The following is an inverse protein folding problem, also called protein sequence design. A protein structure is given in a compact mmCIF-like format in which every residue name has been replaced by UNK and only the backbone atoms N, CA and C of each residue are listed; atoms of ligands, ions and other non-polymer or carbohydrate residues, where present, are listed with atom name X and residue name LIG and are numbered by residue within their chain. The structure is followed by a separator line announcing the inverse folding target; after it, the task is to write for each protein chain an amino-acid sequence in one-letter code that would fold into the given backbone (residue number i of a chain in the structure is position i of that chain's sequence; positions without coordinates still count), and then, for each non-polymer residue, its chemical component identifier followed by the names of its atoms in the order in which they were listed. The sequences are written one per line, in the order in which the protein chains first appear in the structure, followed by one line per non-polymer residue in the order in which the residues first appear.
data_IF_410055353087
#
_entry.id   IF_410055353087
#
_cell.length_a   1.000
_cell.length_b   1.000
_cell.length_c   1.000
_cell.angle_alpha   90.00
_cell.angle_beta   90.00
_cell.angle_gamma   90.00
#
_symmetry.space_group_name_H-M   'P 1'
#
loop_
_entity.id
_entity.type
_entity.pdbx_description
1 polymer ?
#
# COMPACT_ATOMS: atom_id res chain seq x y z
N UNK A 1 -26.61 2.35 -14.33
CA UNK A 1 -25.69 3.78 -14.31
C UNK A 1 -24.97 4.31 -15.37
N UNK A 2 -24.77 5.55 -15.15
CA UNK A 2 -23.93 5.88 -16.37
C UNK A 2 -22.08 5.72 -15.49
N UNK A 3 -20.98 5.61 -15.87
CA UNK A 3 -19.89 5.00 -15.29
C UNK A 3 -19.17 6.40 -14.63
N UNK A 4 -19.62 7.64 -15.19
CA UNK A 4 -19.25 8.62 -14.75
C UNK A 4 -20.24 9.23 -13.24
N UNK A 5 -21.56 8.57 -12.90
CA UNK A 5 -21.98 8.77 -11.95
C UNK A 5 -21.43 7.31 -10.77
N UNK A 6 -21.29 6.88 -11.80
CA UNK A 6 -20.53 5.76 -10.46
C UNK A 6 -19.59 6.38 -9.89
N UNK A 7 -18.56 6.61 -10.33
CA UNK A 7 -17.25 7.18 -10.22
C UNK A 7 -17.15 8.05 -9.06
N UNK A 8 -18.47 9.39 -9.06
CA UNK A 8 -19.09 10.24 -8.33
C UNK A 8 -19.50 9.84 -7.25
N UNK A 9 -20.07 8.33 -7.01
CA UNK A 9 -20.32 8.07 -5.99
C UNK A 9 -19.38 7.21 -4.78
N UNK A 10 -19.04 6.57 -5.76
CA UNK A 10 -16.95 6.15 -5.79
C UNK A 10 -16.37 7.05 -4.90
N UNK A 11 -16.07 8.45 -5.14
CA UNK A 11 -15.16 9.20 -4.30
C UNK A 11 -16.05 9.48 -3.09
N UNK A 12 -17.18 9.30 -2.93
CA UNK A 12 -18.05 9.22 -1.12
C UNK A 12 -18.04 7.91 -0.62
N UNK A 13 -17.10 6.64 -1.06
CA UNK A 13 -17.56 5.74 -0.47
C UNK A 13 -16.09 5.33 0.72
N UNK A 14 -16.46 5.00 1.56
CA UNK A 14 -15.98 4.47 2.84
C UNK A 14 -15.61 3.39 3.13
N UNK A 15 -15.61 2.45 2.78
CA UNK A 15 -15.51 0.92 2.75
C UNK A 15 -13.89 0.30 2.32
N UNK A 16 -13.67 -1.03 1.37
CA UNK A 16 -12.85 -1.41 1.51
C UNK A 16 -12.30 -1.06 0.47
N UNK A 17 -10.62 -0.69 0.61
CA UNK A 17 -9.83 0.08 -0.30
C UNK A 17 -9.38 -0.94 -1.74
N UNK A 18 -9.49 -2.04 -1.52
CA UNK A 18 -9.28 -2.94 -2.48
C UNK A 18 -10.56 -3.32 -3.89
N UNK A 19 -11.74 -3.16 -2.95
CA UNK A 19 -12.81 -2.99 -3.40
C UNK A 19 -13.46 -1.80 -4.48
N UNK A 20 -12.87 -0.57 -3.68
CA UNK A 20 -12.86 0.17 -4.91
C UNK A 20 -12.14 0.60 -5.69
N UNK A 21 -10.98 -0.23 -5.61
CA UNK A 21 -10.01 -0.06 -6.66
C UNK A 21 -10.43 -0.56 -7.95
N UNK A 22 -10.63 -2.00 -7.39
CA UNK A 22 -11.19 -2.77 -8.75
C UNK A 22 -12.78 -2.08 -9.42
N UNK A 23 -13.69 -1.76 -8.64
CA UNK A 23 -14.40 -1.04 -9.22
C UNK A 23 -14.47 -0.01 -10.61
N UNK A 24 -13.36 1.38 -9.29
CA UNK A 24 -13.10 2.51 -10.27
C UNK A 24 -12.21 1.67 -11.49
N UNK A 25 -11.55 0.44 -11.16
CA UNK A 25 -11.08 -0.20 -12.95
C UNK A 25 -11.78 -0.68 -13.73
N UNK A 26 -13.17 -1.26 -13.28
CA UNK A 26 -14.45 -1.30 -14.09
C UNK A 26 -15.08 -0.15 -14.80
N UNK A 27 -15.04 1.09 -13.76
CA UNK A 27 -15.20 1.83 -14.71
C UNK A 27 -14.94 2.75 -15.33
N UNK A 28 -13.22 3.05 -15.04
CA UNK A 28 -12.19 3.45 -16.36
C UNK A 28 -12.48 2.99 -17.11
N UNK A 29 -12.19 1.18 -16.82
CA UNK A 29 -12.19 0.40 -18.63
C UNK A 29 -13.53 1.47 -19.58
N UNK A 30 -15.16 1.30 -18.90
CA UNK A 30 -15.77 1.98 -19.75
C UNK A 30 -15.98 3.47 -20.28
N UNK A 31 -15.21 4.17 -19.27
CA UNK A 31 -15.22 5.79 -19.75
C UNK A 31 -15.06 5.88 -21.02
N UNK A 32 -15.66 6.57 -21.45
CA UNK A 32 -16.13 6.73 -23.13
C UNK A 32 -15.68 8.36 -23.26
N UNK A 33 -15.04 9.08 -22.58
CA UNK A 33 -15.48 10.53 -22.02
C UNK A 33 -13.82 11.39 -22.94
N UNK A 34 -13.97 12.26 -22.68
CA UNK A 34 -12.74 13.25 -23.18
C UNK A 34 -11.48 13.12 -22.54
N UNK A 35 -10.58 12.93 -22.83
CA UNK A 35 -8.70 12.89 -21.43
C UNK A 35 -9.00 14.36 -20.76
N UNK A 36 -9.95 15.66 -21.27
CA UNK A 36 -10.06 16.31 -19.85
C UNK A 36 -10.86 16.08 -18.85
N UNK A 37 -12.15 15.54 -18.98
CA UNK A 37 -13.06 14.92 -18.15
C UNK A 37 -12.74 13.72 -17.79
N UNK A 38 -11.50 12.91 -18.25
CA UNK A 38 -10.70 11.59 -17.35
C UNK A 38 -9.75 12.08 -16.33
N UNK A 39 -9.24 13.29 -16.74
CA UNK A 39 -8.06 13.71 -15.54
C UNK A 39 -9.12 14.54 -14.43
N UNK A 40 -10.29 14.98 -14.84
CA UNK A 40 -10.60 15.77 -13.92
C UNK A 40 -11.76 14.90 -13.08
N UNK A 41 -11.70 13.39 -13.04
CA UNK A 41 -12.44 12.69 -12.42
C UNK A 41 -11.58 12.09 -11.61
N UNK A 42 -10.14 11.54 -12.48
CA UNK A 42 -9.40 10.80 -11.65
C UNK A 42 -8.92 11.53 -10.36
N UNK A 43 -8.48 13.14 -10.77
CA UNK A 43 -8.04 13.97 -9.24
C UNK A 43 -9.29 14.12 -8.80
N UNK A 44 -10.22 14.05 -8.86
CA UNK A 44 -11.42 13.79 -7.83
C UNK A 44 -11.18 12.76 -6.91
N UNK A 45 -11.45 11.76 -7.50
CA UNK A 45 -11.28 10.77 -6.73
C UNK A 45 -10.36 10.60 -5.59
N UNK A 46 -8.94 10.52 -6.21
CA UNK A 46 -7.26 11.07 -5.62
C UNK A 46 -7.76 11.95 -4.37
N UNK A 47 -8.54 12.99 -4.40
CA UNK A 47 -8.70 13.92 -3.94
C UNK A 47 -9.24 13.57 -2.13
N UNK A 48 -10.26 12.49 -2.89
CA UNK A 48 -11.28 11.79 -1.98
C UNK A 48 -10.76 10.60 -0.91
N UNK A 49 -9.82 9.88 -1.87
CA UNK A 49 -8.95 8.73 -1.24
C UNK A 49 -7.34 8.83 -1.29
N UNK A 50 -6.84 10.05 -0.72
CA UNK A 50 -5.37 10.97 -1.13
C UNK A 50 -4.21 9.54 -0.15
N UNK A 51 -5.03 8.39 0.54
CA UNK A 51 -4.01 7.41 1.18
C UNK A 51 -4.11 6.15 0.51
N UNK A 52 -4.80 6.01 -0.57
CA UNK A 52 -4.99 4.59 -1.31
C UNK A 52 -3.89 4.28 -2.64
N UNK A 53 -3.08 4.00 -2.70
CA UNK A 53 -1.98 3.72 -3.22
C UNK A 53 -2.07 3.36 -5.12
N UNK A 54 -2.85 1.99 -4.54
CA UNK A 54 -3.12 1.41 -5.60
C UNK A 54 -3.99 2.18 -6.71
N UNK A 55 -5.03 2.93 -5.99
CA UNK A 55 -5.78 3.74 -6.94
C UNK A 55 -5.32 4.75 -7.19
N UNK A 56 -3.89 5.70 -6.89
CA UNK A 56 -2.62 6.74 -7.23
C UNK A 56 -2.33 5.85 -8.48
N UNK A 57 -1.69 4.67 -8.27
CA UNK A 57 -1.06 3.70 -9.19
C UNK A 57 -2.08 3.85 -10.93
N UNK A 58 -3.02 3.38 -10.39
CA UNK A 58 -3.69 2.86 -11.31
C UNK A 58 -4.49 4.00 -12.24
N UNK A 59 -5.00 5.34 -11.86
CA UNK A 59 -4.67 6.70 -12.14
C UNK A 59 -3.76 7.03 -13.18
N UNK A 60 -2.12 6.81 -12.29
CA UNK A 60 -1.47 7.02 -13.41
C UNK A 60 -1.20 6.46 -14.80
N UNK A 61 -1.60 5.22 -14.37
CA UNK A 61 -1.23 4.44 -15.66
C UNK A 61 -2.50 4.86 -16.76
N UNK A 62 -3.83 5.22 -16.35
CA UNK A 62 -4.90 5.38 -17.28
C UNK A 62 -4.92 7.02 -17.73
N UNK A 63 -4.47 7.64 -16.97
CA UNK A 63 -4.23 9.41 -17.88
C UNK A 63 -3.78 9.66 -18.59
N UNK A 64 -2.57 9.53 -19.24
CA UNK A 64 -1.43 9.31 -19.71
C UNK A 64 -1.59 8.39 -20.95
N UNK A 65 -2.88 7.79 -21.16
CA UNK A 65 -3.09 6.44 -21.93
C UNK A 65 -3.99 7.16 -23.29
N UNK A 66 -3.70 6.75 -24.60
CA UNK A 66 -4.35 7.31 -25.60
C UNK A 66 -6.28 6.01 -25.43
N UNK A 67 -6.11 4.76 -25.12
CA UNK A 67 -6.53 4.27 -25.13
C UNK A 67 -6.72 3.78 -23.14
N UNK A 68 -7.81 4.39 -22.71
CA UNK A 68 -8.08 4.13 -21.00
C UNK A 68 -8.21 2.75 -20.70
N UNK A 69 -8.99 2.22 -21.59
CA UNK A 69 -9.74 0.87 -21.36
C UNK A 69 -8.61 -0.35 -21.39
N UNK A 70 -7.56 0.06 -22.64
CA UNK A 70 -6.71 -1.10 -22.78
C UNK A 70 -5.55 -0.62 -21.69
N UNK A 71 -5.15 0.47 -21.21
CA UNK A 71 -4.62 1.00 -19.88
C UNK A 71 -4.83 0.35 -18.69
N UNK A 72 -5.99 0.56 -18.27
CA UNK A 72 -7.03 -0.37 -17.16
C UNK A 72 -6.47 -2.16 -17.66
N UNK A 73 -6.72 -2.46 -18.53
CA UNK A 73 -6.63 -4.13 -18.98
C UNK A 73 -4.95 -4.50 -18.56
N UNK A 74 -3.88 -3.49 -18.64
CA UNK A 74 -2.89 -3.87 -18.76
C UNK A 74 -2.48 -3.85 -17.15
N UNK A 75 -2.86 -2.59 -16.48
CA UNK A 75 -2.72 -2.24 -15.17
C UNK A 75 -3.06 -3.34 -14.53
N UNK A 76 -4.24 -4.23 -14.26
CA UNK A 76 -4.96 -5.28 -13.86
C UNK A 76 -3.60 -6.31 -13.88
N UNK A 77 -3.67 -6.54 -15.34
CA UNK A 77 -2.49 -7.78 -15.82
C UNK A 77 -1.27 -7.94 -14.81
N UNK A 78 -0.94 -6.63 -15.07
CA UNK A 78 0.54 -6.06 -13.89
C UNK A 78 0.09 -6.77 -12.25
N UNK A 79 -0.69 -6.40 -11.63
CA UNK A 79 -0.65 -6.44 -10.73
C UNK A 79 -1.34 -8.17 -10.06
N UNK A 80 -2.29 -8.36 -11.56
CA UNK A 80 -2.43 -10.03 -11.23
C UNK A 80 -1.24 -10.95 -11.15
N UNK A 81 -0.13 -10.64 -11.79
CA UNK A 81 1.14 -11.15 -12.20
C UNK A 81 2.37 -10.42 -10.91
N UNK A 82 1.73 -9.99 -9.94
CA UNK A 82 2.98 -9.49 -8.75
C UNK A 82 3.36 -10.61 -8.19
N UNK A 83 4.54 -10.74 -8.17
CA UNK A 83 5.17 -11.89 -7.66
C UNK A 83 5.98 -11.31 -6.17
N UNK A 84 5.44 -10.05 -5.41
CA UNK A 84 6.14 -9.49 -4.04
C UNK A 84 5.58 -11.08 -3.10
N UNK A 85 4.47 -11.49 -2.82
CA UNK A 85 4.04 -12.60 -2.16
C UNK A 85 4.92 -13.66 -2.17
N UNK A 86 4.33 -14.20 -3.37
CA UNK A 86 5.80 -15.32 -3.49
C UNK A 86 7.10 -15.47 -3.34
N UNK A 87 7.90 -14.09 -3.56
CA UNK A 87 8.97 -14.13 -3.28
C UNK A 87 9.43 -13.56 -2.16
N UNK A 88 8.24 -12.68 -0.94
CA UNK A 88 8.41 -12.45 0.26
C UNK A 88 7.99 -13.98 1.19
N UNK A 89 7.47 -14.97 0.32
CA UNK A 89 7.96 -16.14 1.18
C UNK A 89 8.81 -17.12 0.85
N UNK A 90 9.70 -16.76 0.21
CA UNK A 90 10.20 -17.52 -0.55
C UNK A 90 12.40 -16.59 0.08
N UNK A 91 12.31 -15.42 0.91
CA UNK A 91 13.09 -14.22 1.63
C UNK A 91 12.80 -14.14 3.01
N UNK A 92 11.54 -14.77 3.55
CA UNK A 92 11.54 -14.69 5.00
C UNK A 92 11.97 -15.76 5.92
N UNK A 93 12.89 -15.02 6.55
CA UNK A 93 14.25 -15.66 7.07
C UNK A 93 13.58 -17.41 7.55
N UNK A 94 14.75 -18.45 7.49
CA UNK A 94 13.95 -19.62 8.50
C UNK A 94 14.89 -19.86 9.48
N UNK A 95 14.38 -20.81 10.11
CA UNK A 95 13.34 -20.31 11.18
C UNK A 95 14.33 -19.61 12.66
N UNK A 96 13.44 -18.65 12.62
CA UNK A 96 14.21 -18.19 14.10
C UNK A 96 12.83 -18.63 15.39
N UNK A 97 13.71 -19.08 16.65
CA UNK A 97 12.71 -19.02 17.38
C UNK A 97 11.86 -17.83 18.11
N UNK A 98 12.16 -16.57 17.78
CA UNK A 98 11.68 -15.38 17.91
C UNK A 98 10.36 -15.34 17.17
N UNK A 99 9.99 -14.27 17.30
CA UNK A 99 8.38 -13.87 16.49
C UNK A 99 8.89 -12.50 15.56
N UNK A 100 8.43 -12.42 14.02
CA UNK A 100 7.88 -11.77 13.04
C UNK A 100 6.66 -11.21 13.67
N UNK A 101 6.85 -9.26 14.05
CA UNK A 101 6.53 -8.54 13.90
C UNK A 101 5.69 -8.41 12.94
N UNK A 102 4.29 -8.55 13.00
CA UNK A 102 4.11 -7.38 11.40
C UNK A 102 2.52 -6.20 11.56
N UNK A 103 2.59 -5.19 11.33
CA UNK A 103 1.98 -3.96 11.34
C UNK A 103 0.44 -4.17 10.95
N UNK A 104 -0.39 -4.64 12.10
CA UNK A 104 -1.66 -4.71 11.16
C UNK A 104 -1.86 -6.14 10.92
N UNK A 105 -3.05 -6.08 9.52
CA UNK A 105 -2.81 -7.79 8.92
C UNK A 105 -2.86 -7.19 7.15
N UNK A 106 -1.79 -6.82 6.48
CA UNK A 106 -1.83 -6.43 5.10
C UNK A 106 -2.11 -7.28 4.40
N UNK A 107 -2.62 -6.79 2.99
CA UNK A 107 -2.84 -7.65 1.86
C UNK A 107 -1.91 -8.83 1.39
N UNK A 108 -0.98 -8.31 1.25
CA UNK A 108 0.29 -8.76 0.41
C UNK A 108 0.66 -9.77 1.83
N UNK A 109 1.26 -9.16 2.77
CA UNK A 109 2.48 -10.05 3.78
C UNK A 109 1.39 -10.53 4.61
N UNK A 110 0.29 -9.90 4.41
CA UNK A 110 -0.57 -11.16 5.50
C UNK A 110 -0.94 -12.87 4.86
N UNK A 111 -0.94 -12.42 3.28
CA UNK A 111 -0.80 -13.72 2.23
C UNK A 111 0.35 -14.46 2.33
N UNK A 112 1.74 -13.72 2.31
CA UNK A 112 2.73 -14.24 2.60
C UNK A 112 3.25 -15.15 3.83
N UNK A 113 2.74 -14.42 5.14
CA UNK A 113 3.36 -14.91 6.72
C UNK A 113 2.20 -16.42 6.62
N UNK A 114 0.51 -16.32 6.17
CA UNK A 114 -0.26 -17.51 5.82
C UNK A 114 0.39 -18.90 5.28
N UNK A 115 1.10 -18.13 4.03
CA UNK A 115 1.83 -19.33 3.36
C UNK A 115 3.09 -19.89 3.99
N UNK A 116 3.38 -19.54 5.48
CA UNK A 116 4.93 -20.38 6.02
C UNK A 116 4.15 -20.24 7.77
N UNK A 117 3.59 -21.42 7.68
CA UNK A 117 2.64 -21.42 9.45
C UNK A 117 3.77 -21.88 9.78
N UNK A 118 4.88 -22.00 9.48
CA UNK A 118 6.13 -22.66 10.39
C UNK A 118 6.58 -21.12 11.46
N UNK A 119 6.32 -20.31 10.77
CA UNK A 119 7.38 -18.90 11.66
C UNK A 119 6.22 -18.44 12.55
N UNK A 120 6.60 -17.79 14.02
CA UNK A 120 5.73 -17.50 15.21
C UNK A 120 5.61 -15.70 14.61
N UNK A 121 4.31 -15.92 14.39
CA UNK A 121 3.81 -14.36 14.13
C UNK A 121 2.83 -13.67 15.01
N UNK A 122 3.61 -12.04 15.29
CA UNK A 122 3.05 -11.35 16.11
C UNK A 122 2.44 -10.33 15.39
N UNK A 123 0.65 -10.10 15.61
CA UNK A 123 0.20 -9.09 15.22
C UNK A 123 0.25 -7.81 16.00
N UNK A 124 1.05 -6.62 15.59
CA UNK A 124 1.19 -5.10 15.85
C UNK A 124 -0.10 -4.31 15.71
N UNK A 125 -1.07 -4.20 16.59
CA UNK A 125 -2.20 -3.44 16.65
C UNK A 125 -2.03 -1.80 15.94
N UNK A 126 -2.61 -1.67 15.17
CA UNK A 126 -2.10 -0.31 14.74
C UNK A 126 -3.10 0.47 15.48
N UNK A 127 -2.57 2.00 15.79
CA UNK A 127 -2.81 2.99 16.38
C UNK A 127 -4.51 3.48 16.33
N UNK A 128 -4.29 3.57 14.93
CA UNK A 128 -5.78 3.79 13.72
C UNK A 128 -6.00 2.53 13.04
N UNK A 129 -6.75 1.77 13.30
CA UNK A 129 -6.87 0.20 12.30
C UNK A 129 -7.89 1.09 11.16
N UNK A 130 -7.59 0.66 10.35
CA UNK A 130 -8.50 0.16 9.23
C UNK A 130 -9.90 -0.26 9.33
N UNK A 131 -10.75 -0.08 8.44
CA UNK A 131 -12.11 -0.93 8.31
C UNK A 131 -11.93 -2.34 8.28
N UNK A 132 -10.98 -2.65 7.28
CA UNK A 132 -10.89 -3.62 6.55
C UNK A 132 -10.04 -5.01 7.51
N UNK A 133 -9.47 -4.01 8.72
CA UNK A 133 -8.53 -4.96 9.67
C UNK A 133 -9.11 -6.15 10.18
N UNK A 134 -10.44 -5.86 10.66
CA UNK A 134 -11.13 -7.26 11.38
C UNK A 134 -11.70 -8.21 10.31
N UNK A 135 -11.88 -8.32 9.06
CA UNK A 135 -12.39 -9.04 8.11
C UNK A 135 -11.26 -9.55 7.56
N UNK A 136 -10.02 -8.62 7.63
CA UNK A 136 -8.53 -9.55 6.73
C UNK A 136 -8.11 -10.80 8.01
N UNK A 137 -8.07 -10.27 9.18
CA UNK A 137 -8.17 -11.15 10.73
C UNK A 137 -8.63 -12.19 10.50
N UNK A 138 -9.68 -12.14 10.33
CA UNK A 138 -10.60 -13.34 10.57
C UNK A 138 -11.02 -14.04 9.01
N UNK A 139 -10.29 -13.81 8.43
CA UNK A 139 -10.12 -14.66 6.89
C UNK A 139 -8.89 -14.74 6.79
N UNK A 140 -7.71 -14.55 8.01
CA UNK A 140 -6.48 -15.62 7.98
C UNK A 140 -6.41 -16.56 8.29
N UNK A 141 -5.61 -17.42 7.43
CA UNK A 141 -5.53 -19.30 7.20
C UNK A 141 -4.87 -19.40 8.45
N UNK A 142 -4.38 -18.26 9.37
CA UNK A 142 -3.88 -19.29 10.69
C UNK A 142 -4.13 -18.50 11.88
N UNK A 143 -3.99 -18.92 13.07
CA UNK A 143 -4.61 -18.35 14.73
C UNK A 143 -3.44 -16.97 14.62
N UNK A 144 -4.20 -15.60 14.33
CA UNK A 144 -3.67 -14.26 14.46
C UNK A 144 -3.26 -13.94 16.02
N UNK A 145 -2.31 -13.63 16.27
CA UNK A 145 -2.16 -13.05 18.01
C UNK A 145 -1.80 -11.46 17.95
N UNK A 146 -3.02 -10.74 18.12
CA UNK A 146 -2.93 -9.34 17.82
C UNK A 146 -2.38 -8.95 19.63
N UNK A 147 -1.22 -7.91 19.12
CA UNK A 147 -0.44 -7.53 20.98
C UNK A 147 -0.69 -6.16 20.19
N UNK A 148 0.02 -5.81 21.44
CA UNK A 148 0.68 -4.26 21.22
C UNK A 148 2.27 -4.46 20.97
N UNK A 149 2.76 -2.78 21.13
CA UNK A 149 4.12 -2.90 20.39
C UNK A 149 4.64 -3.49 21.91
N UNK A 150 4.51 -3.12 23.13
CA UNK A 150 4.92 -3.77 24.44
C UNK A 150 5.16 -5.07 24.30
N UNK A 151 4.17 -5.89 24.21
CA UNK A 151 4.03 -6.87 24.45
C UNK A 151 5.21 -7.85 22.87
N UNK A 152 4.89 -6.72 21.85
CA UNK A 152 5.60 -7.36 20.51
C UNK A 152 7.30 -7.21 21.36
N UNK A 153 7.68 -5.97 21.39
CA UNK A 153 8.66 -6.05 22.26
C UNK A 153 9.29 -7.30 23.41
N UNK A 154 8.73 -7.63 24.17
CA UNK A 154 8.78 -8.07 25.41
C UNK A 154 8.73 -9.72 24.75
N UNK A 155 8.40 -10.02 23.55
CA UNK A 155 8.60 -11.24 22.80
C UNK A 155 9.61 -11.66 22.16
N UNK A 156 10.48 -10.66 21.73
CA UNK A 156 11.76 -10.13 21.48
C UNK A 156 11.61 -10.79 19.63
N UNK A 157 10.60 -9.37 19.04
CA UNK A 157 10.59 -9.93 17.90
C UNK A 157 11.99 -9.11 16.81
N UNK A 158 12.35 -9.80 16.20
CA UNK A 158 13.54 -10.09 15.61
C UNK A 158 13.52 -9.46 13.67
N UNK A 159 11.93 -9.27 13.31
CA UNK A 159 11.55 -8.43 11.79
C UNK A 159 10.68 -7.67 12.77
N UNK A 160 10.37 -6.74 11.88
CA UNK A 160 9.04 -5.77 11.56
C UNK A 160 8.81 -5.66 10.19
N UNK A 161 7.57 -6.30 10.03
CA UNK A 161 6.88 -6.54 8.31
C UNK A 161 5.90 -4.95 8.72
N UNK A 162 6.32 -4.37 7.45
CA UNK A 162 5.37 -3.03 7.00
C UNK A 162 4.94 -2.92 5.58
N UNK A 163 3.67 -3.22 5.50
CA UNK A 163 3.20 -2.85 4.11
C UNK A 163 2.98 -1.65 3.82
N UNK A 164 3.79 -1.32 2.90
CA UNK A 164 3.23 0.49 2.44
C UNK A 164 1.87 0.68 1.68
N UNK A 165 1.77 2.01 2.11
CA UNK A 165 0.26 2.43 1.86
C UNK A 165 0.82 2.78 -0.24
N UNK A 166 1.82 3.73 -0.48
CA UNK A 166 2.61 3.43 -1.11
C UNK A 166 4.18 3.91 -0.66
N UNK A 167 4.60 3.91 -1.47
CA UNK A 167 6.52 3.89 -1.91
C UNK A 167 6.80 4.61 -3.04
N UNK A 168 8.08 5.82 -3.07
CA UNK A 168 8.96 6.31 -3.94
C UNK A 168 10.06 5.77 -3.78
N UNK A 169 10.95 5.89 -4.87
CA UNK A 169 12.40 5.77 -4.44
C UNK A 169 13.46 6.15 -2.97
N UNK A 170 12.82 7.08 -2.67
CA UNK A 170 13.08 8.00 -1.49
C UNK A 170 12.01 7.44 -0.19
N UNK A 171 10.98 7.61 -0.54
CA UNK A 171 9.87 7.87 0.71
C UNK A 171 9.15 6.63 0.62
N UNK A 172 8.25 6.21 1.63
CA UNK A 172 7.13 5.58 1.89
C UNK A 172 6.25 6.45 2.93
N UNK A 173 4.68 6.18 2.12
CA UNK A 173 3.44 6.55 2.97
C UNK A 173 3.51 4.99 3.97
N UNK A 174 2.80 4.81 5.15
CA UNK A 174 2.91 3.80 5.69
C UNK A 174 1.69 4.22 6.87
N UNK A 175 0.97 3.69 7.48
CA UNK A 175 0.14 3.77 8.59
C UNK A 175 0.80 4.42 9.85
N UNK A 176 0.19 5.20 10.67
CA UNK A 176 0.89 5.91 11.87
C UNK A 176 1.72 5.08 12.64
N UNK A 177 2.37 5.22 13.44
CA UNK A 177 3.14 4.35 14.75
C UNK A 177 3.92 3.90 14.37
N UNK A 178 4.67 3.62 12.98
CA UNK A 178 5.55 2.72 12.74
C UNK A 178 6.74 3.17 13.23
N UNK A 179 7.18 4.97 13.30
CA UNK A 179 8.40 5.16 13.32
C UNK A 179 8.48 5.32 15.27
N UNK A 180 7.06 4.94 15.91
CA UNK A 180 7.38 4.78 17.38
C UNK A 180 7.09 3.68 17.49
N UNK A 181 6.84 2.69 16.62
CA UNK A 181 6.92 1.36 16.96
C UNK A 181 8.76 0.56 16.55
N UNK A 182 8.89 1.16 15.54
CA UNK A 182 10.38 0.91 15.07
C UNK A 182 11.34 1.18 16.40
N UNK A 183 11.11 3.01 17.16
CA UNK A 183 11.89 2.89 18.28
C UNK A 183 11.54 1.55 19.29
N UNK A 184 10.30 1.51 19.69
CA UNK A 184 10.12 0.35 20.67
C UNK A 184 10.78 -0.97 20.22
N UNK A 185 10.79 -2.08 18.83
CA UNK A 185 11.50 -2.42 18.70
C UNK A 185 13.06 -2.02 17.67
N UNK A 186 14.15 -1.79 18.75
CA UNK A 186 15.73 -1.22 18.05
C UNK A 186 15.98 -2.26 17.26
N UNK A 187 16.50 -3.76 17.95
CA UNK A 187 16.73 -4.49 17.60
C UNK A 187 16.11 -5.79 15.95
N UNK A 188 14.95 -5.07 16.04
CA UNK A 188 14.56 -5.70 14.95
C UNK A 188 14.42 -5.04 13.42
N UNK A 189 14.85 -5.78 12.65
CA UNK A 189 14.82 -5.56 11.28
C UNK A 189 13.84 -5.07 10.81
N UNK A 190 13.69 -3.70 10.54
CA UNK A 190 12.28 -3.06 9.71
C UNK A 190 12.48 -3.71 8.28
N UNK A 191 11.75 -4.07 7.47
CA UNK A 191 11.50 -4.05 6.21
C UNK A 191 9.86 -4.01 5.57
N UNK A 192 9.87 -3.36 4.84
CA UNK A 192 8.77 -2.85 3.87
C UNK A 192 8.43 -3.74 2.72
N UNK A 193 7.30 -3.74 2.57
CA UNK A 193 6.46 -4.54 1.86
C UNK A 193 6.11 -3.43 0.71
N UNK A 194 6.53 -3.74 -0.76
CA UNK A 194 5.58 -2.49 -1.36
C UNK A 194 4.56 -3.66 -2.66
N UNK A 195 4.18 -4.05 -2.58
CA UNK A 195 3.43 -4.69 -3.82
C UNK A 195 3.45 -3.64 -5.50
N UNK A 196 3.41 -4.24 -6.47
CA UNK A 196 3.38 -3.27 -7.68
C UNK A 196 2.95 -2.14 -8.17
N UNK A 197 1.62 -2.27 -7.17
CA UNK A 197 0.57 -1.01 -7.39
C UNK A 197 0.72 -0.29 -6.27
N UNK A 198 1.84 -0.02 -5.76
CA UNK A 198 1.91 1.00 -4.59
C UNK A 198 3.39 1.86 -5.03
N UNK A 199 4.07 1.27 -6.03
CA UNK A 199 5.32 1.67 -6.49
C UNK A 199 5.13 2.93 -7.29
N UNK A 200 5.23 4.15 -6.61
CA UNK A 200 4.86 6.06 -7.55
C UNK A 200 6.17 6.45 -7.61
N UNK A 201 6.33 7.31 -8.45
CA UNK A 201 7.02 7.96 -8.81
C UNK A 201 7.57 9.58 -7.84
N UNK A 202 8.64 10.01 -7.45
CA UNK A 202 8.55 10.70 -6.55
C UNK A 202 7.79 11.65 -6.26
N UNK A 203 7.40 12.30 -7.38
CA UNK A 203 6.83 13.77 -7.76
C UNK A 203 5.55 13.19 -7.64
N UNK A 204 4.56 12.07 -7.62
CA UNK A 204 3.51 11.59 -7.61
C UNK A 204 2.47 11.50 -6.28
N UNK A 205 4.20 10.25 -5.73
CA UNK A 205 3.92 10.60 -3.93
C UNK A 205 4.17 11.90 -3.63
N UNK A 206 4.97 12.59 -4.04
CA UNK A 206 4.74 13.73 -3.04
C UNK A 206 3.56 15.09 -2.90
N UNK A 207 2.77 14.81 -4.17
CA UNK A 207 1.41 15.02 -4.36
C UNK A 207 0.65 14.36 -3.48
N UNK A 208 0.35 12.89 -3.43
CA UNK A 208 -0.01 12.25 -2.20
C UNK A 208 0.00 12.97 -1.31
N UNK A 209 1.22 12.98 -0.54
CA UNK A 209 1.78 13.27 0.65
C UNK A 209 1.26 14.95 0.96
N UNK A 210 1.10 15.79 0.21
CA UNK A 210 0.78 16.94 -0.01
C UNK A 210 -0.89 16.95 0.15
N UNK A 211 -1.98 15.82 -0.15
CA UNK A 211 -3.00 15.72 -0.10
C UNK A 211 -3.59 15.38 1.42
N UNK A 212 -2.99 14.27 2.04
CA UNK A 212 -2.69 13.96 2.83
C UNK A 212 -2.48 15.05 4.28
N UNK A 213 -1.96 15.72 4.07
CA UNK A 213 -1.51 16.73 4.88
C UNK A 213 -1.71 18.24 4.99
N UNK A 214 -3.01 17.97 4.13
CA UNK A 214 -3.67 19.63 3.70
C UNK A 214 -4.57 19.80 4.97
N UNK A 215 -4.85 20.65 5.38
CA UNK A 215 -5.69 20.75 6.89
C UNK A 215 -6.72 20.53 6.42
N UNK A 216 -7.57 19.12 6.95
CA UNK A 216 -8.95 18.72 6.76
C UNK A 216 -9.34 19.10 8.23
N UNK A 217 -10.27 19.85 8.28
CA UNK A 217 -10.95 19.80 9.67
C UNK A 217 -11.24 18.54 10.31
N UNK A 218 -10.56 18.12 11.20
CA UNK A 218 -10.50 16.56 11.36
C UNK A 218 -9.55 15.66 12.42
N UNK A 219 -9.42 14.66 12.91
CA UNK A 219 -8.39 14.26 13.93
C UNK A 219 -7.14 13.97 13.09
N UNK A 220 -5.95 14.19 13.38
CA UNK A 220 -4.23 13.83 12.82
C UNK A 220 -4.49 12.45 11.48
N UNK A 221 -3.70 12.86 10.59
CA UNK A 221 -3.59 11.76 9.44
C UNK A 221 -3.58 10.58 10.49
N UNK A 222 -3.68 8.96 9.56
CA UNK A 222 -3.70 7.89 10.31
C UNK A 222 -2.51 7.60 9.24
N UNK A 223 -1.66 7.87 9.04
CA UNK A 223 -0.79 7.53 7.89
C UNK A 223 0.79 8.66 8.29
N UNK A 224 1.94 8.18 8.39
CA UNK A 224 2.71 8.93 8.34
C UNK A 224 3.82 8.35 7.12
N UNK A 225 4.90 9.20 6.92
CA UNK A 225 6.47 8.94 6.03
C UNK A 225 7.40 8.84 6.58
N UNK A 226 8.20 7.84 6.10
CA UNK A 226 9.37 7.40 6.28
C UNK A 226 10.41 6.98 5.37
N UNK A 227 11.40 7.83 5.85
CA UNK A 227 12.38 7.44 4.58
C UNK A 227 12.79 6.46 4.10
N UNK A 228 13.48 6.09 3.24
CA UNK A 228 13.83 4.78 3.02
C UNK A 228 15.24 4.25 3.06
N UNK A 229 15.78 5.30 3.55
CA UNK A 229 17.24 4.84 4.19
C UNK A 229 17.08 4.46 5.46
N UNK A 230 16.47 4.47 6.11
CA UNK A 230 16.06 3.84 7.35
C UNK A 230 15.61 2.79 7.70
N UNK A 231 15.19 1.83 6.74
CA UNK A 231 14.91 0.65 6.54
C UNK A 231 15.83 -0.18 5.77
N UNK A 232 16.04 -1.52 6.36
CA UNK A 232 16.77 -2.75 6.33
C UNK A 232 16.83 -3.10 4.84
N UNK A 233 15.47 -3.60 4.44
CA UNK A 233 15.07 -4.14 3.13
C UNK A 233 13.61 -3.73 2.45
N UNK A 234 13.34 -3.79 1.46
CA UNK A 234 12.25 -3.77 0.20
C UNK A 234 12.02 -5.43 -0.20
N UNK A 235 10.90 -5.56 0.15
CA UNK A 235 10.55 -7.01 -0.32
C UNK A 235 9.27 -6.28 -1.60
N UNK A 236 9.71 -6.29 -2.96
CA UNK A 236 8.46 -6.31 -3.63
C UNK A 236 8.27 -7.27 -4.98
N UNK A 237 8.39 -6.84 -5.94
CA UNK A 237 7.41 -7.51 -7.58
C UNK A 237 9.13 -8.27 -7.87
N UNK A 238 10.51 -7.30 -7.39
CA UNK A 238 11.55 -7.59 -7.64
C UNK A 238 12.55 -8.57 -6.97
N UNK A 239 11.69 -8.75 -5.57
CA UNK A 239 12.43 -9.82 -4.83
C UNK A 239 12.89 -9.21 -3.03
N UNK A 240 13.49 -9.13 -2.51
CA UNK A 240 14.14 -8.24 -1.45
C UNK A 240 15.48 -7.52 -2.22
N UNK A 241 15.07 -6.07 -2.11
CA UNK A 241 15.77 -5.30 -2.68
C UNK A 241 16.89 -4.47 -1.56
N UNK A 242 17.47 -3.66 -1.67
CA UNK A 242 18.03 -2.59 -0.54
C UNK A 242 17.34 -1.47 -1.15
N UNK A 243 17.33 -0.49 0.17
CA UNK A 243 16.56 0.84 -0.72
C UNK A 243 17.34 2.00 -1.47
N UNK A 244 18.65 1.70 -1.91
CA UNK A 244 19.04 1.74 -3.33
C UNK A 244 18.69 1.65 -4.34
N UNK A 245 18.55 0.27 -4.23
CA UNK A 245 18.51 -1.00 -5.32
C UNK A 245 16.85 -0.45 -5.72
N UNK A 246 15.66 -0.21 -4.76
CA UNK A 246 14.17 -0.27 -5.21
C UNK A 246 13.80 0.39 -6.37
N UNK A 247 14.40 1.64 -6.79
CA UNK A 247 14.51 2.78 -7.47
C UNK A 247 14.31 2.00 -9.08
N UNK A 248 15.22 1.38 -8.85
CA UNK A 248 15.65 0.44 -10.39
C UNK A 248 13.64 -0.56 -10.52
N UNK A 249 12.75 -0.49 -10.23
CA UNK A 249 11.59 -1.08 -9.84
C UNK A 249 10.36 0.01 -10.56
N UNK A 250 10.71 1.21 -10.80
CA UNK A 250 9.60 1.97 -10.99
C UNK A 250 9.07 1.68 -12.04
N UNK A 251 8.17 1.03 -12.40
CA UNK A 251 7.34 0.80 -13.54
C UNK A 251 6.33 1.61 -14.02
N UNK A 252 5.85 2.54 -12.75
CA UNK A 252 4.70 3.59 -12.83
C UNK A 252 4.79 4.62 -14.09
N UNK A 253 4.02 5.29 -14.51
CA UNK A 253 4.33 6.35 -15.40
C UNK A 253 4.35 8.10 -14.28
N UNK A 254 4.72 9.28 -14.43
CA UNK A 254 4.67 9.95 -13.87
C UNK A 254 3.42 10.64 -14.17
N UNK A 255 2.79 10.42 -14.69
CA UNK A 255 1.50 11.08 -14.69
C UNK A 255 1.50 12.96 -14.21
N UNK A 256 2.19 14.01 -15.24
CA UNK A 256 1.99 15.07 -14.79
C UNK A 256 0.60 15.75 -14.90
N UNK A 257 -0.23 15.36 -15.23
CA UNK A 257 -1.69 16.04 -15.05
C UNK A 257 -2.32 15.57 -13.69
N UNK A 258 -1.61 14.33 -13.36
CA UNK A 258 -2.04 13.89 -11.97
C UNK A 258 -1.70 14.91 -10.42
N UNK A 259 -0.30 15.58 -10.89
CA UNK A 259 0.67 16.57 -9.70
C UNK A 259 0.06 17.56 -9.34
N UNK A 260 -1.27 18.40 -9.29
CA UNK A 260 -1.91 19.12 -9.03
C UNK A 260 -3.75 19.06 -8.68
N UNK A 261 -3.58 18.37 -7.53
CA UNK A 261 -4.62 18.30 -6.55
C UNK A 261 -4.84 19.64 -5.57
#
# INVERSE_FOLDING_TARGET
MLPFERLRALARYAGDDRGLVEEVAECLARFDADPVQLVLVCRRLLAHHPTNGPLWWLCAHVVGAGDPAAAVRAAERTVARDRTVERLVAVLPFPHDEPIAVLGWPEATGAALDARPDLDVVVVRPERPDVGLRARLGAADRAVRLVSATEAMAGGATHLLVEVLAASPTTALVPAGVADLRADLPDAECWLVAPVDRILPERLLATMLGAVTAPVEGPESGVESLALAGVARIAGPGGLDSPERFPRRLDCPTAPELQRL
#
